data_IF_405460966172
#
_entry.id   IF_405460966172
#
_cell.length_a   1.000
_cell.length_b   1.000
_cell.length_c   1.000
_cell.angle_alpha   90.00
_cell.angle_beta   90.00
_cell.angle_gamma   90.00
#
_symmetry.space_group_name_H-M   'P 1'
#
loop_
_entity.id
_entity.type
_entity.pdbx_description
1 polymer ?
#
# COMPACT_ATOMS: atom_id res chain seq x y z
N UNK A 1 -19.32 -0.44 30.94
CA UNK A 1 -19.32 -2.07 30.71
C UNK A 1 -19.79 -1.82 28.63
N UNK A 2 -19.23 -1.06 28.26
CA UNK A 2 -19.20 -0.44 26.90
C UNK A 2 -17.51 -0.93 26.34
N UNK A 3 -17.01 -1.97 25.84
CA UNK A 3 -16.05 -2.86 25.02
C UNK A 3 -17.26 -3.45 23.48
N UNK A 4 -17.28 -2.35 22.48
CA UNK A 4 -18.17 -3.17 21.72
C UNK A 4 -17.16 -2.44 20.59
N UNK A 5 -16.90 -3.11 19.62
CA UNK A 5 -16.90 -2.88 18.40
C UNK A 5 -16.11 -2.43 17.38
N UNK A 6 -14.62 -3.13 18.38
CA UNK A 6 -12.99 -2.88 17.46
C UNK A 6 -12.80 -4.16 16.42
N UNK A 7 -13.96 -4.75 16.35
CA UNK A 7 -13.74 -6.19 15.62
C UNK A 7 -14.36 -6.30 14.24
N UNK A 8 -14.94 -4.82 13.62
CA UNK A 8 -15.36 -4.79 12.33
C UNK A 8 -13.73 -5.53 11.66
N UNK A 9 -13.76 -6.74 11.45
CA UNK A 9 -12.96 -7.62 10.31
C UNK A 9 -13.10 -6.45 9.17
N UNK A 10 -12.02 -6.27 8.58
CA UNK A 10 -11.89 -5.57 7.30
C UNK A 10 -12.66 -6.20 6.75
N UNK A 11 -13.89 -6.18 5.89
CA UNK A 11 -14.94 -7.01 4.79
C UNK A 11 -13.30 -7.05 4.26
N UNK A 12 -12.88 -8.13 4.16
CA UNK A 12 -12.30 -8.84 2.81
C UNK A 12 -13.33 -8.93 2.09
N UNK A 13 -13.70 -8.03 1.07
CA UNK A 13 -14.79 -7.94 0.13
C UNK A 13 -14.69 -9.23 -0.61
N UNK A 14 -14.77 -10.50 -0.96
CA UNK A 14 -14.19 -11.57 -1.54
C UNK A 14 -14.28 -11.37 -2.72
N UNK A 15 -12.97 -11.32 -3.61
CA UNK A 15 -12.93 -11.54 -4.76
C UNK A 15 -13.94 -12.05 -5.49
N UNK A 16 -15.37 -11.44 -5.56
CA UNK A 16 -16.57 -11.96 -6.33
C UNK A 16 -16.35 -11.91 -8.33
N UNK A 17 -16.28 -13.20 -8.48
CA UNK A 17 -16.08 -13.73 -9.80
C UNK A 17 -16.62 -13.14 -10.98
N UNK A 18 -18.34 -13.00 -10.33
CA UNK A 18 -18.53 -12.24 -11.53
C UNK A 18 -18.06 -10.54 -11.80
N UNK A 19 -17.32 -10.19 -11.03
CA UNK A 19 -16.96 -8.90 -11.16
C UNK A 19 -15.75 -9.11 -11.92
N UNK A 20 -14.88 -10.17 -11.26
CA UNK A 20 -13.82 -10.75 -12.20
C UNK A 20 -14.12 -10.59 -13.80
N UNK A 21 -14.91 -11.53 -14.01
CA UNK A 21 -15.86 -11.76 -15.74
C UNK A 21 -16.21 -10.28 -16.22
N UNK A 22 -16.41 -9.70 -15.54
CA UNK A 22 -17.50 -8.56 -16.27
C UNK A 22 -15.73 -7.18 -16.41
N UNK A 23 -15.06 -7.14 -15.61
CA UNK A 23 -13.93 -6.77 -16.06
C UNK A 23 -12.46 -7.22 -17.00
N UNK A 24 -12.61 -8.57 -17.23
CA UNK A 24 -12.29 -8.85 -18.00
C UNK A 24 -12.89 -9.27 -19.48
N UNK A 25 -14.09 -8.85 -19.77
CA UNK A 25 -15.01 -8.63 -20.73
C UNK A 25 -14.52 -7.45 -21.31
N UNK A 26 -14.46 -6.33 -20.34
CA UNK A 26 -14.38 -4.63 -20.69
C UNK A 26 -12.57 -4.75 -21.12
N UNK A 27 -11.68 -5.12 -20.23
CA UNK A 27 -10.55 -5.24 -20.99
C UNK A 27 -10.27 -5.73 -22.18
N UNK A 28 -10.89 -6.99 -22.50
CA UNK A 28 -11.21 -7.75 -24.24
C UNK A 28 -11.86 -6.74 -25.11
N UNK A 29 -12.91 -5.97 -24.71
CA UNK A 29 -13.51 -5.23 -25.25
C UNK A 29 -13.29 -3.85 -25.83
N UNK A 30 -11.81 -3.23 -24.76
CA UNK A 30 -10.51 -1.94 -25.05
C UNK A 30 -9.60 -3.00 -26.21
N UNK A 31 -9.49 -3.98 -25.49
CA UNK A 31 -8.39 -4.17 -26.72
C UNK A 31 -8.99 -4.62 -28.09
N UNK A 32 -9.90 -5.19 -28.55
CA UNK A 32 -10.51 -5.11 -29.52
C UNK A 32 -10.75 -3.88 -30.12
N UNK A 33 -11.43 -2.93 -29.18
CA UNK A 33 -11.24 -1.45 -30.08
C UNK A 33 -10.03 -1.06 -30.71
N UNK A 34 -8.87 -1.19 -29.67
CA UNK A 34 -7.79 -0.69 -30.02
C UNK A 34 -7.18 -1.61 -31.23
N UNK A 35 -7.25 -2.55 -31.28
CA UNK A 35 -6.94 -3.35 -32.80
C UNK A 35 -7.56 -2.98 -33.88
N UNK A 36 -8.69 -3.23 -33.73
CA UNK A 36 -9.73 -2.65 -34.57
C UNK A 36 -9.24 -0.91 -35.42
N UNK A 37 -8.93 -0.31 -34.50
CA UNK A 37 -8.50 1.17 -35.05
C UNK A 37 -7.02 1.11 -35.25
N UNK A 38 -6.42 -0.01 -35.03
CA UNK A 38 -4.66 0.16 -35.34
C UNK A 38 -5.05 -0.99 -37.20
N UNK A 39 -5.47 -1.33 -37.48
CA UNK A 39 -5.90 -2.06 -38.76
C UNK A 39 -6.09 -3.94 -38.72
N UNK A 40 -5.48 -4.04 -37.47
CA UNK A 40 -5.18 -5.93 -37.12
C UNK A 40 -6.39 -6.53 -37.61
N UNK A 41 -6.13 -7.29 -37.98
CA UNK A 41 -7.10 -8.57 -38.24
C UNK A 41 -7.57 -9.59 -37.00
N UNK A 42 -6.85 -9.04 -36.13
CA UNK A 42 -6.97 -9.79 -34.74
C UNK A 42 -8.00 -9.16 -33.46
N UNK A 43 -8.89 -7.88 -34.18
CA UNK A 43 -10.10 -7.56 -33.80
C UNK A 43 -11.32 -8.18 -33.36
N UNK A 44 -11.92 -9.40 -34.51
CA UNK A 44 -12.68 -10.65 -34.24
C UNK A 44 -12.44 -11.56 -32.97
N UNK A 45 -11.38 -11.78 -33.00
CA UNK A 45 -10.76 -12.89 -31.59
C UNK A 45 -10.98 -12.38 -30.19
N UNK A 46 -10.08 -10.83 -30.44
CA UNK A 46 -10.75 -10.21 -28.97
C UNK A 46 -12.25 -9.52 -28.59
N UNK A 47 -13.34 -9.77 -29.82
CA UNK A 47 -14.73 -9.72 -29.51
C UNK A 47 -15.30 -10.70 -28.88
N UNK A 48 -14.80 -11.78 -29.82
CA UNK A 48 -15.33 -13.32 -29.78
C UNK A 48 -15.43 -13.66 -27.78
N UNK A 49 -13.87 -13.18 -27.55
CA UNK A 49 -13.01 -13.48 -25.68
C UNK A 49 -13.68 -12.56 -24.96
N UNK A 50 -14.08 -11.41 -25.28
CA UNK A 50 -15.03 -10.80 -24.28
C UNK A 50 -16.35 -11.57 -24.17
N UNK A 51 -17.12 -11.44 -25.33
CA UNK A 51 -18.26 -12.23 -25.11
C UNK A 51 -18.44 -13.63 -24.44
N UNK A 52 -17.32 -14.63 -24.61
CA UNK A 52 -17.03 -15.06 -23.98
C UNK A 52 -16.73 -15.06 -22.60
N UNK A 53 -15.93 -14.28 -22.01
CA UNK A 53 -15.69 -13.90 -20.65
C UNK A 53 -16.96 -13.50 -19.92
N UNK A 54 -17.52 -12.60 -20.54
CA UNK A 54 -18.88 -12.27 -20.27
C UNK A 54 -19.96 -13.53 -19.85
N UNK A 55 -20.08 -14.37 -20.90
CA UNK A 55 -20.91 -15.61 -20.76
C UNK A 55 -20.54 -16.29 -20.01
N UNK A 56 -19.17 -16.66 -19.87
CA UNK A 56 -18.95 -17.45 -18.58
C UNK A 56 -19.33 -17.18 -16.74
N UNK A 57 -18.84 -15.58 -16.74
CA UNK A 57 -19.44 -14.81 -16.06
C UNK A 57 -20.41 -14.69 -15.37
N UNK A 58 -21.71 -14.73 -16.07
CA UNK A 58 -22.77 -15.37 -16.16
C UNK A 58 -23.40 -16.23 -16.07
N UNK A 59 -23.06 -17.31 -16.43
CA UNK A 59 -23.61 -18.42 -16.78
C UNK A 59 -23.19 -19.32 -15.69
N UNK A 60 -21.94 -19.69 -15.24
CA UNK A 60 -21.12 -19.91 -14.48
C UNK A 60 -20.07 -19.85 -13.90
N UNK A 61 -20.42 -18.83 -13.40
CA UNK A 61 -18.97 -17.65 -12.32
C UNK A 61 -17.90 -18.84 -11.33
N UNK A 62 -18.41 -19.82 -10.85
CA UNK A 62 -17.24 -20.82 -10.25
C UNK A 62 -16.34 -21.56 -10.95
N UNK A 63 -16.33 -21.05 -12.53
CA UNK A 63 -15.16 -21.24 -13.62
C UNK A 63 -13.99 -20.07 -13.35
N UNK A 64 -14.17 -18.97 -13.18
CA UNK A 64 -13.63 -18.42 -13.21
C UNK A 64 -12.92 -17.60 -11.52
N UNK A 65 -13.65 -18.92 -10.32
CA UNK A 65 -13.28 -18.89 -9.15
C UNK A 65 -11.57 -19.05 -9.04
N UNK A 66 -11.02 -20.23 -9.70
CA UNK A 66 -9.77 -20.24 -10.18
C UNK A 66 -8.82 -19.63 -10.51
N UNK A 67 -8.84 -18.97 -11.85
CA UNK A 67 -7.88 -18.14 -12.40
C UNK A 67 -7.99 -16.90 -11.50
N UNK A 68 -9.40 -16.23 -10.75
CA UNK A 68 -9.25 -15.47 -9.68
C UNK A 68 -8.47 -15.44 -8.62
N UNK A 69 -8.52 -16.81 -8.25
CA UNK A 69 -7.56 -16.83 -6.81
C UNK A 69 -5.89 -17.16 -7.59
N UNK A 70 -5.67 -17.21 -8.51
CA UNK A 70 -4.15 -17.25 -9.05
C UNK A 70 -3.75 -15.51 -9.34
N UNK A 71 -5.10 -14.76 -9.58
CA UNK A 71 -4.43 -13.30 -9.73
C UNK A 71 -4.74 -12.48 -8.39
N UNK A 72 -5.63 -13.08 -7.73
CA UNK A 72 -5.21 -12.18 -5.86
C UNK A 72 -4.02 -12.45 -5.19
N UNK A 73 -3.25 -13.98 -5.38
CA UNK A 73 -2.20 -14.34 -5.31
C UNK A 73 -0.89 -13.53 -5.43
N UNK A 74 -1.06 -13.50 -6.93
CA UNK A 74 -0.14 -12.45 -8.06
C UNK A 74 -0.39 -11.18 -7.49
N UNK A 75 -1.30 -10.19 -6.80
CA UNK A 75 -1.54 -9.10 -6.45
C UNK A 75 -1.15 -9.04 -5.21
N UNK A 76 -1.54 -9.85 -3.97
CA UNK A 76 -0.68 -9.57 -2.58
C UNK A 76 0.78 -10.38 -3.14
N UNK A 77 1.54 -11.03 -3.73
CA UNK A 77 2.88 -11.20 -3.81
C UNK A 77 3.44 -9.86 -4.08
N UNK A 78 2.69 -9.13 -5.04
CA UNK A 78 3.33 -7.48 -5.90
C UNK A 78 3.00 -6.74 -4.80
N UNK A 79 2.39 -6.66 -4.17
CA UNK A 79 1.88 -5.48 -2.83
C UNK A 79 2.84 -6.12 -1.79
N UNK A 80 3.52 -7.01 -1.60
CA UNK A 80 4.21 -7.55 -0.53
C UNK A 80 5.61 -6.96 -1.42
N UNK A 81 5.92 -6.81 -2.16
CA UNK A 81 7.09 -6.31 -3.19
C UNK A 81 7.48 -4.23 -2.82
N UNK A 82 5.90 -4.28 -3.32
CA UNK A 82 5.73 -2.77 -3.93
C UNK A 82 5.42 -2.17 -2.48
N UNK A 83 4.67 -2.57 -1.62
CA UNK A 83 4.82 -1.80 -0.10
C UNK A 83 6.33 -1.50 0.29
N UNK A 84 6.78 -2.45 0.49
CA UNK A 84 8.33 -1.84 1.13
C UNK A 84 8.87 -1.01 0.15
N UNK A 85 8.79 -1.18 -1.04
CA UNK A 85 9.85 -0.36 -1.92
C UNK A 85 9.27 1.01 -1.96
N UNK A 86 7.69 1.24 -1.82
CA UNK A 86 7.01 2.67 -2.41
C UNK A 86 7.30 2.99 -0.27
N UNK A 87 7.56 2.41 0.51
CA UNK A 87 7.92 3.00 1.81
C UNK A 87 9.32 3.42 1.93
N UNK A 88 10.74 2.51 1.24
CA UNK A 88 11.82 2.79 1.12
C UNK A 88 12.50 3.93 0.17
N UNK A 89 11.59 3.96 -0.88
CA UNK A 89 11.80 4.97 -1.94
C UNK A 89 11.05 6.57 -0.95
N UNK A 90 10.21 6.45 -0.63
CA UNK A 90 9.62 7.75 0.54
C UNK A 90 10.34 8.06 1.40
N UNK A 91 10.99 6.88 2.41
CA UNK A 91 11.70 7.19 3.43
C UNK A 91 12.85 8.25 2.88
N UNK A 92 13.62 7.06 1.39
CA UNK A 92 14.72 7.45 0.54
C UNK A 92 14.55 9.07 0.21
N UNK A 93 13.46 9.80 -0.24
CA UNK A 93 13.26 11.09 -0.96
C UNK A 93 12.66 11.84 -0.03
N UNK A 94 12.24 11.82 0.84
CA UNK A 94 12.03 13.05 1.83
C UNK A 94 13.09 12.45 3.43
N UNK A 95 13.11 11.67 4.03
CA UNK A 95 14.16 11.68 4.81
C UNK A 95 15.74 11.67 4.53
N UNK A 96 16.09 11.21 3.76
CA UNK A 96 17.25 11.12 3.36
C UNK A 96 18.08 12.61 2.83
N UNK A 97 17.56 13.43 1.77
CA UNK A 97 17.84 14.45 1.73
C UNK A 97 17.53 15.47 2.84
N UNK A 98 16.45 15.67 3.71
CA UNK A 98 16.76 16.25 4.83
C UNK A 98 17.81 16.14 5.85
N UNK A 99 18.14 15.26 6.02
CA UNK A 99 19.43 14.35 6.72
C UNK A 99 20.34 14.98 6.49
N UNK A 100 20.79 14.93 4.82
CA UNK A 100 21.87 15.61 3.83
C UNK A 100 21.81 16.90 4.51
N UNK A 101 20.84 17.72 3.92
CA UNK A 101 20.52 19.01 4.32
C UNK A 101 21.24 19.73 5.77
N UNK A 102 20.44 18.85 7.03
CA UNK A 102 20.73 19.42 8.55
C UNK A 102 22.08 19.19 8.04
N UNK A 103 23.00 17.80 7.92
CA UNK A 103 24.34 17.81 7.80
C UNK A 103 25.00 18.79 6.87
N UNK A 104 24.53 19.25 5.77
CA UNK A 104 25.28 20.12 4.93
C UNK A 104 25.38 21.74 6.01
N UNK A 105 24.46 21.99 6.91
CA UNK A 105 24.51 23.17 7.95
C UNK A 105 25.05 22.94 9.16
N UNK A 106 25.77 21.63 9.04
CA UNK A 106 26.24 21.41 10.64
C UNK A 106 25.35 21.57 11.95
N UNK A 107 23.94 20.97 12.14
CA UNK A 107 23.04 21.05 12.91
C UNK A 107 23.10 19.22 13.13
N UNK A 108 23.92 19.14 14.20
CA UNK A 108 23.68 17.48 15.01
C UNK A 108 22.77 17.86 15.86
N UNK A 109 21.58 17.78 15.42
CA UNK A 109 20.28 17.57 16.59
C UNK A 109 20.22 16.66 17.39
N UNK A 110 21.10 15.46 17.03
CA UNK A 110 21.51 14.26 18.41
C UNK A 110 22.73 14.40 19.11
N UNK A 111 23.41 15.19 18.94
CA UNK A 111 24.87 15.33 19.46
C UNK A 111 25.81 13.89 19.15
N UNK A 112 25.66 13.41 17.94
CA UNK A 112 25.88 12.32 17.67
C UNK A 112 27.74 12.23 17.46
N UNK A 113 28.09 13.13 17.48
CA UNK A 113 29.51 13.74 18.02
C UNK A 113 30.07 13.34 18.80
N UNK A 114 30.64 12.28 19.74
CA UNK A 114 31.40 12.04 21.09
C UNK A 114 32.25 13.19 21.12
N UNK A 115 32.62 13.82 21.97
CA UNK A 115 33.42 14.72 22.09
C UNK A 115 34.92 14.08 23.52
N UNK A 116 35.25 13.65 23.27
CA UNK A 116 36.39 13.35 24.23
C UNK A 116 36.88 14.05 25.23
N UNK A 117 36.69 15.60 25.38
CA UNK A 117 37.42 16.40 26.55
C UNK A 117 35.97 16.62 27.28
N UNK A 118 35.04 15.87 26.72
CA UNK A 118 33.42 16.20 27.58
C UNK A 118 33.68 14.98 29.26
N UNK A 119 33.17 15.88 30.05
CA UNK A 119 33.42 15.26 31.67
C UNK A 119 32.29 14.66 31.63
N UNK A 120 30.89 15.11 31.16
CA UNK A 120 29.77 14.19 31.30
C UNK A 120 28.81 14.29 30.18
N UNK A 121 28.28 13.70 29.25
CA UNK A 121 27.23 13.65 28.30
C UNK A 121 25.82 13.59 29.30
N UNK A 122 25.83 13.70 30.58
CA UNK A 122 24.79 13.94 31.24
C UNK A 122 23.89 15.24 31.00
N UNK A 123 22.33 15.58 29.95
CA UNK A 123 22.01 16.46 29.99
C UNK A 123 21.11 16.49 31.39
N UNK A 124 21.87 17.70 32.50
CA UNK A 124 21.02 17.82 33.38
C UNK A 124 19.38 19.01 33.14
N UNK A 125 18.62 18.03 33.46
CA UNK A 125 17.47 18.78 33.43
C UNK A 125 16.88 19.38 34.46
N UNK A 126 16.53 20.67 34.33
CA UNK A 126 16.29 21.18 35.63
C UNK A 126 14.44 20.55 36.42
N UNK A 127 14.40 20.17 37.65
CA UNK A 127 13.15 19.41 37.93
C UNK A 127 11.89 20.95 37.03
N UNK A 128 11.15 19.93 36.40
CA UNK A 128 10.23 20.50 35.75
C UNK A 128 8.76 20.55 37.26
N UNK A 129 8.07 21.73 37.50
CA UNK A 129 7.48 21.99 38.53
C UNK A 129 6.08 21.10 38.17
N UNK A 130 6.09 20.17 37.19
CA UNK A 130 4.88 18.97 37.09
C UNK A 130 4.82 18.42 38.57
N UNK A 131 6.40 18.26 39.18
CA UNK A 131 6.37 17.59 40.64
C UNK A 131 5.27 18.01 41.55
N UNK A 132 5.62 19.50 41.58
CA UNK A 132 4.85 20.18 42.55
C UNK A 132 3.24 20.05 42.45
N UNK A 133 2.55 19.72 41.14
CA UNK A 133 1.01 19.50 41.09
C UNK A 133 0.96 18.17 41.01
N UNK A 134 1.98 17.32 40.93
CA UNK A 134 1.76 15.59 41.69
C UNK A 134 1.16 15.33 43.10
N UNK A 135 1.83 16.66 44.00
CA UNK A 135 1.58 16.60 45.89
C UNK A 135 0.39 16.70 45.94
N UNK A 136 -0.81 17.33 45.25
CA UNK A 136 -1.82 17.48 45.54
C UNK A 136 -3.12 17.18 45.04
N UNK A 137 -3.13 15.64 45.57
CA UNK A 137 -4.03 15.01 45.55
C UNK A 137 -5.65 15.80 46.08
N UNK A 138 -6.48 15.43 44.85
CA UNK A 138 -7.54 15.93 44.38
C UNK A 138 -8.62 15.82 45.82
#
# INVERSE_FOLDING_TARGET
MAHEGYQRRAETSSASPRHFGWLLAVVFAVAAALTAWKGHSAWPAWIAASAVAAGIGWLRPAWLAWPLRGWMALGHLLGRIVNPLLLGLMFGLLFVPLALWFRLIGRDALRRRLDPDAASYWIDREPQELGARMRRPF
#
